data_IF_524408860496
#
_entry.id   IF_524408860496
#
_cell.length_a   1.000
_cell.length_b   1.000
_cell.length_c   1.000
_cell.angle_alpha   90.00
_cell.angle_beta   90.00
_cell.angle_gamma   90.00
#
_symmetry.space_group_name_H-M   'P 1'
#
loop_
_entity.id
_entity.type
_entity.pdbx_description
1 polymer ?
#
# COMPACT_ATOMS: atom_id res chain seq x y z
N UNK A 1 -12.44 -22.26 -10.38
CA UNK A 1 -11.50 -22.26 -9.69
C UNK A 1 -10.97 -20.55 -9.73
N UNK A 2 -11.12 -19.65 -8.97
CA UNK A 2 -11.05 -17.99 -8.65
C UNK A 2 -9.28 -17.73 -8.80
N UNK A 3 -8.28 -17.75 -9.80
CA UNK A 3 -7.14 -17.15 -9.79
C UNK A 3 -7.47 -15.91 -8.76
N UNK A 4 -7.19 -15.81 -7.51
CA UNK A 4 -6.88 -14.55 -6.98
C UNK A 4 -5.88 -14.03 -7.56
N UNK A 5 -6.54 -12.73 -8.60
CA UNK A 5 -5.71 -11.70 -9.42
C UNK A 5 -4.45 -11.21 -8.37
N UNK A 6 -2.97 -11.72 -8.33
CA UNK A 6 -2.03 -11.55 -7.25
C UNK A 6 -1.68 -9.98 -7.96
N UNK A 7 -1.70 -9.17 -6.76
CA UNK A 7 -1.55 -7.76 -7.09
C UNK A 7 -0.17 -7.66 -7.24
N UNK A 8 0.43 -6.89 -8.16
CA UNK A 8 1.55 -6.65 -8.83
C UNK A 8 2.65 -6.10 -7.55
N UNK A 9 1.86 -5.09 -6.64
CA UNK A 9 2.55 -4.70 -5.55
C UNK A 9 3.48 -5.94 -4.37
N UNK A 10 2.33 -6.93 -4.33
CA UNK A 10 3.39 -8.36 -3.81
C UNK A 10 5.02 -8.11 -4.16
N UNK A 11 5.10 -7.97 -5.81
CA UNK A 11 6.38 -8.31 -6.17
C UNK A 11 7.15 -7.20 -5.64
N UNK A 12 6.94 -5.96 -5.27
CA UNK A 12 7.35 -5.26 -4.48
C UNK A 12 8.41 -5.25 -3.81
N UNK A 13 7.40 -6.34 -2.42
CA UNK A 13 7.60 -7.00 -1.53
C UNK A 13 8.54 -7.87 -1.50
N UNK A 14 8.27 -8.62 -2.11
CA UNK A 14 9.09 -9.88 -2.51
C UNK A 14 10.80 -9.79 -2.81
N UNK A 15 10.52 -9.22 -4.05
CA UNK A 15 11.68 -8.05 -4.04
C UNK A 15 12.90 -7.53 -3.58
N UNK A 16 11.88 -6.13 -3.15
CA UNK A 16 13.19 -5.75 -2.50
C UNK A 16 12.90 -5.49 -0.70
N UNK A 17 12.32 -6.30 -0.10
CA UNK A 17 12.18 -6.85 1.27
C UNK A 17 13.96 -6.14 1.82
N UNK A 18 14.84 -7.05 1.41
CA UNK A 18 16.32 -7.00 1.36
C UNK A 18 17.11 -6.00 0.85
N UNK A 19 16.52 -5.80 -0.17
CA UNK A 19 17.66 -4.99 -0.98
C UNK A 19 18.24 -3.82 -0.35
N UNK A 20 19.52 -3.52 -0.71
CA UNK A 20 19.73 -2.01 -0.25
C UNK A 20 19.03 -0.80 -0.26
N UNK A 21 19.18 0.53 0.95
CA UNK A 21 18.25 0.77 0.90
C UNK A 21 17.01 0.82 1.14
N UNK A 22 16.11 -0.33 1.57
CA UNK A 22 15.24 -1.12 1.80
C UNK A 22 14.75 -0.85 3.34
N UNK A 23 13.78 -0.64 3.90
CA UNK A 23 13.37 -0.93 5.58
C UNK A 23 12.29 -2.10 4.95
N UNK A 24 11.34 -2.94 5.35
CA UNK A 24 10.76 -3.46 5.10
C UNK A 24 10.11 -3.99 6.40
N UNK A 25 8.34 -4.01 6.30
CA UNK A 25 7.91 -4.38 8.21
C UNK A 25 6.85 -5.64 7.43
N UNK A 26 6.82 -6.91 8.36
CA UNK A 26 5.67 -7.56 7.68
C UNK A 26 5.03 -7.73 9.20
N UNK A 27 3.65 -7.61 9.36
CA UNK A 27 2.67 -8.08 10.22
C UNK A 27 2.16 -9.03 9.78
N UNK A 28 2.21 -9.99 11.07
CA UNK A 28 0.13 -10.90 10.55
C UNK A 28 -0.98 -10.73 11.88
N UNK A 29 -1.31 -10.89 11.54
CA UNK A 29 -2.95 -10.68 12.86
C UNK A 29 -2.59 -9.95 13.82
N UNK A 30 -2.40 -8.30 13.51
CA UNK A 30 -1.83 -7.40 14.54
C UNK A 30 -2.65 -6.24 14.59
N UNK A 31 -2.46 -5.76 15.96
CA UNK A 31 -3.11 -4.92 16.18
C UNK A 31 -2.23 -3.55 15.83
N UNK A 32 -2.65 -2.47 14.80
CA UNK A 32 -1.68 -1.27 14.66
C UNK A 32 -2.66 0.00 14.73
N UNK A 33 -2.21 1.09 15.69
CA UNK A 33 -3.14 2.15 16.29
C UNK A 33 -4.82 1.35 16.64
N UNK A 34 -4.98 0.57 17.25
CA UNK A 34 -6.31 0.18 17.36
C UNK A 34 -7.27 -0.39 16.34
N UNK A 35 -6.83 -1.05 15.04
CA UNK A 35 -7.23 -1.54 14.15
C UNK A 35 -6.73 -2.83 13.91
N UNK A 36 -7.58 -3.78 13.83
CA UNK A 36 -6.69 -5.23 13.63
C UNK A 36 -6.43 -5.55 12.38
N UNK A 37 -5.51 -5.96 12.16
CA UNK A 37 -5.18 -6.12 10.57
C UNK A 37 -4.42 -7.46 10.56
N UNK A 38 -5.39 -8.24 9.47
CA UNK A 38 -4.73 -9.37 8.97
C UNK A 38 -3.48 -9.82 8.88
N UNK A 39 -3.13 -8.66 7.64
CA UNK A 39 -1.53 -8.35 7.41
C UNK A 39 -1.25 -7.04 6.85
N UNK A 40 -0.25 -6.75 7.43
CA UNK A 40 0.46 -5.50 6.99
C UNK A 40 1.54 -5.48 6.81
N UNK A 41 1.61 -4.76 5.78
CA UNK A 41 3.07 -4.84 5.47
C UNK A 41 3.79 -3.42 4.70
N UNK A 42 4.97 -3.52 4.89
CA UNK A 42 5.30 -1.58 4.41
C UNK A 42 6.81 -1.84 4.31
N UNK A 43 7.27 -1.05 2.83
CA UNK A 43 8.16 -0.61 2.43
C UNK A 43 8.64 0.47 2.55
N UNK A 44 9.71 0.69 3.02
CA UNK A 44 9.96 2.39 2.87
C UNK A 44 11.71 2.15 1.87
N UNK A 45 11.55 3.13 1.18
CA UNK A 45 12.61 2.82 -0.09
C UNK A 45 12.95 4.51 -0.15
N UNK A 46 14.82 4.68 -0.47
CA UNK A 46 15.25 5.67 -1.43
C UNK A 46 15.78 5.14 -2.25
N UNK A 47 15.69 5.96 -3.22
CA UNK A 47 16.29 6.17 -5.26
C UNK A 47 15.68 5.05 -5.88
N UNK A 48 14.29 4.58 -5.59
CA UNK A 48 13.75 3.16 -6.02
C UNK A 48 12.46 3.64 -6.36
N UNK A 49 12.12 4.90 -6.60
CA UNK A 49 10.70 5.33 -7.18
C UNK A 49 10.52 4.85 -8.48
N UNK A 50 11.40 5.31 -9.07
CA UNK A 50 11.49 4.81 -11.06
C UNK A 50 10.80 3.17 -11.05
N UNK A 51 11.47 2.27 -10.32
CA UNK A 51 11.51 1.01 -10.50
C UNK A 51 10.10 0.37 -9.71
N UNK A 52 9.69 1.09 -8.80
CA UNK A 52 8.80 0.49 -7.68
C UNK A 52 7.11 1.27 -8.32
N UNK A 53 7.30 2.46 -8.81
CA UNK A 53 5.72 3.35 -9.28
C UNK A 53 5.23 2.23 -10.41
N UNK A 54 5.83 1.71 -11.53
CA UNK A 54 4.86 0.77 -12.39
C UNK A 54 4.27 -0.69 -12.06
N UNK A 55 4.39 -0.73 -10.83
CA UNK A 55 3.47 -1.57 -9.92
C UNK A 55 2.52 -1.00 -9.11
N UNK A 56 2.67 0.24 -8.97
CA UNK A 56 1.59 0.93 -8.36
C UNK A 56 0.76 1.26 -9.67
N UNK A 57 0.99 1.81 -11.21
CA UNK A 57 0.27 1.86 -11.95
C UNK A 57 -0.52 0.89 -12.50
N UNK A 58 0.35 -0.43 -12.22
CA UNK A 58 -0.76 -1.63 -12.62
C UNK A 58 -1.42 -1.53 -11.80
N UNK A 59 -1.49 -1.96 -10.33
CA UNK A 59 -2.69 -1.91 -9.62
C UNK A 59 -3.48 -0.83 -9.45
N UNK A 60 -3.33 0.50 -9.75
CA UNK A 60 -3.96 1.74 -9.68
C UNK A 60 -5.26 1.41 -11.15
N UNK A 61 -4.99 0.49 -12.23
CA UNK A 61 -5.84 0.43 -13.50
C UNK A 61 -7.08 -0.67 -12.85
N UNK A 62 -6.61 -1.79 -11.78
CA UNK A 62 -7.34 -2.91 -11.40
C UNK A 62 -8.10 -2.47 -9.92
N UNK A 63 -8.24 -1.04 -9.46
CA UNK A 63 -8.37 -0.49 -8.04
C UNK A 63 -9.80 -0.29 -8.31
N UNK A 64 -10.70 -0.80 -7.29
CA UNK A 64 -11.87 -0.39 -6.94
C UNK A 64 -12.50 0.81 -6.90
N UNK A 65 -11.75 1.59 -5.67
CA UNK A 65 -11.69 2.70 -5.44
C UNK A 65 -10.15 3.53 -5.58
N UNK A 66 -10.08 4.70 -5.43
CA UNK A 66 -8.84 5.52 -5.79
C UNK A 66 -9.02 6.19 -5.08
N UNK A 67 -8.09 7.29 -4.05
CA UNK A 67 -7.72 8.42 -3.44
C UNK A 67 -5.98 8.95 -3.76
N UNK A 68 -6.40 10.01 -4.44
CA UNK A 68 -4.64 10.51 -4.43
C UNK A 68 -5.04 11.96 -4.44
N UNK A 69 -3.76 12.35 -3.26
CA UNK A 69 -3.55 13.67 -3.06
C UNK A 69 -2.72 14.19 -4.29
N UNK A 70 -2.95 15.10 -4.62
CA UNK A 70 -2.22 16.04 -5.78
C UNK A 70 -1.50 17.25 -5.42
N UNK A 71 -0.27 17.33 -5.31
CA UNK A 71 0.06 18.46 -4.84
C UNK A 71 1.35 19.19 -6.33
N UNK A 72 1.18 19.93 -6.81
CA UNK A 72 2.16 20.73 -7.81
C UNK A 72 1.37 20.20 -9.25
N UNK A 73 0.17 19.12 -9.40
CA UNK A 73 -0.19 19.02 -10.51
C UNK A 73 0.67 17.20 -10.60
N UNK A 74 1.32 16.99 -9.39
CA UNK A 74 1.74 15.49 -9.35
C UNK A 74 0.93 14.62 -7.97
N UNK A 75 0.76 13.45 -8.47
CA UNK A 75 0.30 12.57 -7.25
C UNK A 75 1.70 12.49 -6.23
N UNK A 76 1.16 12.83 -5.09
CA UNK A 76 2.56 12.72 -3.84
C UNK A 76 1.79 11.25 -2.62
N UNK A 77 0.68 11.32 -2.85
CA UNK A 77 0.11 9.88 -2.15
C UNK A 77 -1.18 9.79 -2.39
N UNK A 78 -1.21 7.86 -2.14
CA UNK A 78 -2.89 7.76 -1.97
C UNK A 78 -3.00 6.51 -1.63
N UNK A 79 -4.77 5.96 -1.59
CA UNK A 79 -4.54 4.71 -2.12
C UNK A 79 -5.43 4.10 -3.03
N UNK A 80 -5.35 2.82 -2.62
CA UNK A 80 -6.15 2.15 -4.24
C UNK A 80 -7.04 0.76 -3.20
N UNK A 81 -7.89 1.02 -3.03
CA UNK A 81 -8.77 -0.04 -2.46
C UNK A 81 -8.89 -1.19 -3.79
N UNK A 82 -8.39 -2.44 -3.57
CA UNK A 82 -8.56 -3.48 -4.48
C UNK A 82 -9.79 -4.47 -4.04
N UNK A 83 -9.81 -5.27 -4.93
CA UNK A 83 -10.96 -6.55 -4.92
C UNK A 83 -10.62 -6.85 -3.44
N UNK A 84 -11.75 -7.42 -2.43
CA UNK A 84 -11.35 -8.08 -1.77
C UNK A 84 -11.16 -9.60 -2.22
N UNK A 85 -10.65 -10.13 -1.00
CA UNK A 85 -10.14 -11.75 -0.82
C UNK A 85 -10.84 -12.38 -0.92
N UNK A 86 -11.70 -12.15 0.26
CA UNK A 86 -12.93 -12.65 0.64
C UNK A 86 -13.84 -11.96 1.19
N UNK A 87 -15.44 -12.11 1.78
CA UNK A 87 -16.17 -11.51 2.07
C UNK A 87 -15.23 -10.87 3.67
N UNK A 88 -15.46 -9.50 3.86
CA UNK A 88 -15.12 -9.05 5.26
C UNK A 88 -13.65 -8.71 5.27
N UNK A 89 -13.06 -9.37 4.32
CA UNK A 89 -11.17 -8.96 3.91
C UNK A 89 -10.84 -8.06 3.11
N UNK A 90 -10.82 -6.53 2.89
CA UNK A 90 -10.78 -5.81 2.51
C UNK A 90 -9.03 -5.88 1.55
N UNK A 91 -8.20 -5.21 0.99
CA UNK A 91 -7.34 -4.90 0.57
C UNK A 91 -7.30 -3.33 0.24
N UNK A 92 -6.17 -2.92 0.47
CA UNK A 92 -5.52 -2.18 0.31
C UNK A 92 -3.99 -1.69 -0.22
N UNK A 93 -3.33 -0.58 -1.29
CA UNK A 93 -2.13 -0.69 -1.58
C UNK A 93 -2.26 1.19 -1.23
N UNK A 94 -1.39 1.36 0.02
CA UNK A 94 -1.17 3.21 0.41
C UNK A 94 0.44 3.28 -0.18
N UNK A 95 0.44 4.49 -1.12
CA UNK A 95 1.81 4.78 -0.91
C UNK A 95 2.14 6.39 -0.74
N UNK A 96 3.22 7.29 -0.33
CA UNK A 96 3.61 8.53 -0.24
C UNK A 96 5.26 8.13 -1.21
N UNK A 97 4.80 9.82 -2.06
CA UNK A 97 6.26 10.16 -2.27
C UNK A 97 7.08 10.59 -1.57
N UNK A 98 8.47 10.27 -1.43
CA UNK A 98 9.78 11.40 -0.35
C UNK A 98 10.10 11.88 -1.90
N UNK A 99 11.00 12.59 -0.90
CA UNK A 99 12.31 13.26 -1.86
C UNK A 99 13.37 12.27 -2.48
N UNK A 100 13.92 13.26 -3.71
CA UNK A 100 15.12 12.08 -4.31
C UNK A 100 14.45 10.95 -4.50
N UNK A 101 13.42 10.26 -4.97
CA UNK A 101 13.26 9.31 -5.50
C UNK A 101 12.77 8.29 -4.26
N UNK A 102 12.97 8.62 -3.33
CA UNK A 102 12.38 7.52 -1.97
C UNK A 102 10.96 7.62 -1.81
N UNK A 103 10.05 6.71 -0.69
CA UNK A 103 8.62 6.83 -0.76
C UNK A 103 8.89 5.56 0.39
N UNK A 104 7.41 5.56 0.65
CA UNK A 104 6.93 4.21 1.25
C UNK A 104 5.48 3.59 0.89
N UNK A 105 5.16 2.92 0.12
CA UNK A 105 4.59 1.22 -0.14
C UNK A 105 3.55 0.63 0.98
N UNK A 106 2.45 0.69 1.45
CA UNK A 106 2.00 -0.26 2.35
C UNK A 106 1.13 -0.93 2.17
N UNK A 107 1.07 -2.51 2.00
CA UNK A 107 -0.17 -3.22 1.84
C UNK A 107 -0.59 -3.74 3.18
N UNK A 108 -2.12 -3.87 2.99
CA UNK A 108 -3.35 -4.07 4.11
C UNK A 108 -4.34 -4.98 3.48
N UNK A 109 -4.09 -5.76 4.68
CA UNK A 109 -5.88 -6.47 4.56
C UNK A 109 -6.27 -6.98 5.92
N UNK A 110 -7.11 -6.57 5.84
CA UNK A 110 -8.39 -6.41 7.15
C UNK A 110 -9.88 -6.08 6.79
N UNK A 111 -10.32 -5.75 8.06
CA UNK A 111 -12.24 -5.32 7.90
C UNK A 111 -11.96 -3.78 7.86
N UNK A 112 -10.55 -3.08 7.47
CA UNK A 112 -10.74 -1.72 7.11
C UNK A 112 -12.01 -1.56 6.42
N UNK A 113 -12.44 -0.59 6.94
CA UNK A 113 -13.55 0.40 5.77
C UNK A 113 -12.00 1.62 5.23
N UNK A 114 -12.69 2.18 3.97
CA UNK A 114 -12.11 3.53 3.58
C UNK A 114 -11.57 4.73 4.54
N UNK A 115 -12.44 4.78 5.45
CA UNK A 115 -12.55 5.92 6.18
C UNK A 115 -11.75 5.48 7.29
N UNK A 116 -11.92 4.32 8.05
CA UNK A 116 -10.64 3.59 9.04
C UNK A 116 -9.48 3.69 8.37
N UNK A 117 -9.11 3.38 7.28
CA UNK A 117 -7.84 3.72 6.26
C UNK A 117 -7.64 4.89 6.66
N UNK A 118 -8.27 6.33 6.57
CA UNK A 118 -7.96 7.49 6.64
C UNK A 118 -7.98 8.00 8.12
N UNK A 119 -8.21 7.50 8.99
CA UNK A 119 -8.03 7.64 10.29
C UNK A 119 -6.98 7.48 10.63
N UNK A 120 -6.48 5.61 10.59
CA UNK A 120 -5.16 5.28 10.62
C UNK A 120 -4.41 6.13 10.28
N UNK A 121 -4.39 6.49 8.84
CA UNK A 121 -3.02 7.05 7.70
C UNK A 121 -3.22 8.84 8.59
N UNK A 122 -4.69 9.41 8.58
CA UNK A 122 -4.68 10.98 9.19
C UNK A 122 -4.73 11.44 10.85
N UNK A 123 -5.00 10.60 11.58
CA UNK A 123 -4.82 10.43 12.91
C UNK A 123 -3.21 10.78 13.20
N UNK A 124 -3.32 12.33 13.61
CA UNK A 124 -2.23 13.19 14.25
C UNK A 124 -1.85 14.29 12.79
N UNK A 125 -2.48 15.62 12.73
CA UNK A 125 -1.77 16.69 13.33
C UNK A 125 -2.32 17.15 14.99
#
# INVERSE_FOLDING_TARGET
MSAQQKLQIEQVFDRFARAKNCKMVLLRHTTLRGFQLDVYKSLTYKNLAPVIEPYLKADRKQAKKIKEVIEDGRVISGYYMMTPLKEGVNRYILFGKGNKNSGTVIYIEGALTPDEIMKMCYSQR
#
